data_IF_636126432487
#
_entry.id   IF_636126432487
#
_cell.length_a   1.000
_cell.length_b   1.000
_cell.length_c   1.000
_cell.angle_alpha   90.00
_cell.angle_beta   90.00
_cell.angle_gamma   90.00
#
_symmetry.space_group_name_H-M   'P 1'
#
loop_
_entity.id
_entity.type
_entity.pdbx_description
1 polymer ?
#
# COMPACT_ATOMS: atom_id res chain seq x y z
N UNK A 1 18.01 -15.73 39.54
CA UNK A 1 17.15 -16.33 38.51
C UNK A 1 16.33 -15.55 37.67
N UNK A 2 16.72 -14.60 36.41
CA UNK A 2 16.24 -13.87 35.65
C UNK A 2 16.94 -13.45 34.37
N UNK A 3 17.32 -15.21 34.22
CA UNK A 3 17.74 -15.31 32.22
C UNK A 3 16.85 -15.75 31.71
N UNK A 4 15.67 -16.21 31.54
CA UNK A 4 14.38 -16.26 30.31
C UNK A 4 13.58 -15.29 30.11
N UNK A 5 13.75 -14.03 29.93
CA UNK A 5 12.86 -13.21 29.64
C UNK A 5 13.10 -12.71 28.57
N UNK A 6 14.42 -12.74 27.44
CA UNK A 6 15.16 -12.04 26.66
C UNK A 6 14.66 -12.95 25.29
N UNK A 7 14.12 -14.90 25.14
CA UNK A 7 14.12 -15.26 23.92
C UNK A 7 13.05 -15.30 23.22
N UNK A 8 11.79 -15.26 24.16
CA UNK A 8 10.79 -14.91 23.50
C UNK A 8 10.08 -13.45 22.90
N UNK A 9 11.20 -12.14 22.74
CA UNK A 9 11.06 -11.04 22.04
C UNK A 9 11.61 -10.91 20.88
N UNK A 10 13.08 -11.67 20.92
CA UNK A 10 13.45 -12.15 19.23
C UNK A 10 12.97 -12.52 18.14
N UNK A 11 12.27 -13.92 18.73
CA UNK A 11 11.29 -14.78 17.60
C UNK A 11 9.80 -13.84 17.22
N UNK A 12 9.20 -13.32 18.27
CA UNK A 12 8.35 -12.30 18.00
C UNK A 12 8.40 -11.32 16.74
N UNK A 13 10.01 -10.87 16.38
CA UNK A 13 10.65 -9.92 15.79
C UNK A 13 10.73 -10.25 14.45
N UNK A 14 11.10 -11.37 14.75
CA UNK A 14 11.57 -11.92 13.39
C UNK A 14 10.92 -12.44 12.72
N UNK A 15 9.73 -13.04 13.10
CA UNK A 15 8.37 -13.53 12.45
C UNK A 15 7.78 -12.11 11.95
N UNK A 16 7.76 -10.94 12.46
CA UNK A 16 7.26 -10.16 12.02
C UNK A 16 7.85 -8.89 11.07
N UNK A 17 9.06 -9.18 10.98
CA UNK A 17 10.01 -8.90 9.41
C UNK A 17 9.91 -9.87 8.93
N UNK A 18 9.93 -11.09 8.58
CA UNK A 18 9.72 -11.74 7.64
C UNK A 18 8.41 -11.95 6.73
N UNK A 19 7.29 -11.75 7.79
CA UNK A 19 6.26 -11.42 7.47
C UNK A 19 5.99 -10.16 5.97
N UNK A 20 6.53 -8.99 6.41
CA UNK A 20 6.62 -7.76 6.11
C UNK A 20 7.60 -8.29 4.82
N UNK A 21 8.45 -8.50 4.63
CA UNK A 21 9.45 -8.98 3.67
C UNK A 21 8.71 -9.83 2.43
N UNK A 22 7.96 -11.13 2.85
CA UNK A 22 6.65 -11.81 2.50
C UNK A 22 6.18 -11.09 1.30
N UNK A 23 5.33 -10.51 2.47
CA UNK A 23 4.00 -9.00 1.47
C UNK A 23 4.74 -8.29 0.82
N UNK A 24 5.62 -7.77 0.57
CA UNK A 24 6.44 -6.92 -0.34
C UNK A 24 6.79 -7.69 -1.48
N UNK A 25 7.84 -8.77 -0.93
CA UNK A 25 8.39 -9.49 -2.08
C UNK A 25 7.08 -10.38 -2.61
N UNK A 26 5.78 -10.32 -2.54
CA UNK A 26 4.57 -10.68 -3.09
C UNK A 26 4.03 -9.83 -4.20
N UNK A 27 4.10 -8.73 -3.64
CA UNK A 27 3.83 -7.39 -4.47
C UNK A 27 4.70 -6.89 -5.18
N UNK A 28 6.39 -7.31 -5.19
CA UNK A 28 7.31 -6.80 -6.09
C UNK A 28 6.79 -7.63 -6.78
N UNK A 29 6.94 -8.99 -7.04
CA UNK A 29 6.89 -10.10 -8.13
C UNK A 29 5.64 -9.48 -9.08
N UNK A 30 4.14 -9.25 -8.33
CA UNK A 30 3.02 -9.03 -9.12
C UNK A 30 3.14 -7.97 -9.73
N UNK A 31 3.89 -6.94 -9.62
CA UNK A 31 4.36 -5.45 -9.86
C UNK A 31 5.16 -5.66 -11.46
N UNK A 32 6.51 -6.27 -11.09
CA UNK A 32 7.40 -6.80 -12.30
C UNK A 32 6.47 -7.91 -12.89
N UNK A 33 5.61 -8.61 -12.79
CA UNK A 33 4.77 -9.56 -14.07
C UNK A 33 3.69 -8.82 -14.32
N UNK A 34 3.43 -7.60 -13.91
CA UNK A 34 2.52 -6.62 -14.23
C UNK A 34 3.15 -6.11 -15.54
N UNK A 35 4.35 -5.59 -15.02
CA UNK A 35 5.18 -4.93 -15.92
C UNK A 35 4.98 -4.44 -17.26
N UNK A 36 5.16 -5.75 -18.48
CA UNK A 36 4.29 -5.63 -19.81
C UNK A 36 3.39 -4.67 -20.40
N UNK A 37 1.78 -4.87 -19.48
CA UNK A 37 0.76 -4.03 -19.40
C UNK A 37 1.36 -2.22 -18.85
N UNK A 38 1.96 -2.35 -18.10
CA UNK A 38 2.39 -1.16 -18.19
C UNK A 38 3.44 -0.37 -18.93
N UNK A 39 4.17 -1.33 -19.51
CA UNK A 39 4.99 -0.75 -21.03
C UNK A 39 3.91 -0.24 -22.09
N UNK A 40 3.23 -1.17 -22.34
CA UNK A 40 2.11 -1.15 -23.49
C UNK A 40 1.06 0.23 -23.04
N UNK A 41 1.09 -0.07 -21.61
CA UNK A 41 -0.02 1.78 -21.26
C UNK A 41 1.05 2.74 -21.66
N UNK A 42 2.72 2.94 -21.34
CA UNK A 42 3.22 4.12 -21.64
C UNK A 42 3.49 4.51 -23.19
N UNK A 43 3.52 3.17 -23.85
CA UNK A 43 3.58 3.44 -25.51
C UNK A 43 2.07 4.26 -26.06
N UNK A 44 0.99 4.22 -25.54
CA UNK A 44 -0.33 4.30 -25.97
C UNK A 44 -0.29 5.43 -25.85
N UNK A 45 -0.85 6.56 -26.93
CA UNK A 45 -0.90 7.94 -26.69
C UNK A 45 -1.77 8.41 -25.66
N UNK A 46 -2.11 9.46 -24.64
CA UNK A 46 -3.13 9.33 -23.73
C UNK A 46 -3.86 10.40 -24.52
N UNK A 47 -5.81 9.90 -24.24
CA UNK A 47 -5.95 11.21 -24.54
C UNK A 47 -6.04 11.77 -23.17
N UNK A 48 -6.45 13.16 -23.51
CA UNK A 48 -6.30 14.30 -22.18
C UNK A 48 -7.67 14.55 -21.82
N UNK A 49 -8.71 13.91 -21.78
CA UNK A 49 -9.83 13.93 -22.25
C UNK A 49 -10.08 13.37 -20.23
N UNK A 50 -10.99 13.96 -19.49
CA UNK A 50 -11.44 14.14 -18.17
C UNK A 50 -11.69 12.28 -18.10
N UNK A 51 -11.93 11.63 -18.96
CA UNK A 51 -12.36 10.05 -18.99
C UNK A 51 -11.27 9.41 -18.67
N UNK A 52 -9.83 9.88 -19.11
CA UNK A 52 -8.69 9.23 -18.83
C UNK A 52 -8.55 9.58 -17.45
N UNK A 53 -8.85 10.02 -16.38
CA UNK A 53 -8.75 10.47 -14.74
C UNK A 53 -10.12 9.68 -14.20
N UNK A 54 -10.79 8.89 -14.94
CA UNK A 54 -11.44 7.37 -14.53
C UNK A 54 -10.92 6.94 -13.86
N UNK A 55 -10.99 6.03 -13.37
CA UNK A 55 -10.46 4.50 -12.58
C UNK A 55 -10.31 3.56 -13.76
N UNK A 56 -9.25 3.64 -14.28
CA UNK A 56 -8.88 1.96 -15.35
C UNK A 56 -7.87 3.16 -16.60
N UNK A 57 -8.47 4.17 -16.57
CA UNK A 57 -7.63 4.93 -17.68
C UNK A 57 -5.74 4.76 -17.62
N UNK A 58 -5.95 5.17 -18.99
CA UNK A 58 -4.21 4.78 -19.48
C UNK A 58 -2.76 5.93 -18.79
N UNK A 59 -3.51 6.95 -18.23
CA UNK A 59 -3.02 7.92 -17.30
C UNK A 59 -3.04 7.19 -15.57
N UNK A 60 -4.09 6.68 -15.70
CA UNK A 60 -4.35 6.33 -14.28
C UNK A 60 -3.39 5.45 -13.85
N UNK A 61 -3.32 4.00 -15.34
CA UNK A 61 -2.49 3.42 -14.88
C UNK A 61 -1.46 3.40 -14.65
N UNK A 62 -0.40 4.64 -15.72
CA UNK A 62 1.09 5.00 -14.87
C UNK A 62 1.09 5.14 -13.65
N UNK A 63 0.25 5.95 -13.22
CA UNK A 63 0.25 6.88 -12.35
C UNK A 63 0.16 5.67 -10.82
N UNK A 64 -0.82 4.51 -11.00
CA UNK A 64 -0.69 3.70 -10.35
C UNK A 64 0.69 3.01 -10.03
N UNK A 65 1.21 2.55 -11.27
CA UNK A 65 2.57 1.64 -10.92
C UNK A 65 3.79 2.37 -10.12
N UNK A 66 3.84 3.33 -10.87
CA UNK A 66 4.80 4.67 -10.26
C UNK A 66 4.46 4.46 -8.69
N UNK A 67 3.01 5.05 -8.33
CA UNK A 67 2.50 5.11 -6.94
C UNK A 67 2.97 3.74 -5.99
N UNK A 68 2.28 2.48 -6.78
CA UNK A 68 2.74 1.77 -6.16
C UNK A 68 4.39 1.50 -5.93
N UNK A 69 5.35 1.27 -6.59
CA UNK A 69 7.00 1.86 -6.15
C UNK A 69 7.11 2.48 -5.33
N UNK A 70 6.34 3.72 -4.73
CA UNK A 70 6.83 4.66 -4.09
C UNK A 70 6.30 4.29 -2.98
N UNK A 71 5.12 3.57 -2.84
CA UNK A 71 5.19 3.01 -1.26
C UNK A 71 5.49 1.79 -1.19
N UNK A 72 6.47 1.16 -1.97
CA UNK A 72 6.95 0.17 -1.45
C UNK A 72 8.42 0.68 -1.15
N UNK A 73 9.33 1.48 -1.73
CA UNK A 73 10.19 2.09 -1.61
C UNK A 73 10.36 2.95 -0.17
N UNK A 74 8.50 3.36 0.25
CA UNK A 74 8.69 3.56 1.32
C UNK A 74 8.86 3.06 2.83
N UNK A 75 8.66 1.39 2.58
CA UNK A 75 9.47 0.87 3.36
C UNK A 75 11.02 0.34 3.77
N UNK A 76 12.02 0.70 2.86
CA UNK A 76 12.94 0.73 3.31
C UNK A 76 13.48 1.50 4.61
N UNK A 77 12.40 2.60 5.19
CA UNK A 77 12.74 3.31 6.45
C UNK A 77 11.96 2.10 7.71
N UNK A 78 11.18 1.31 7.78
CA UNK A 78 11.16 0.63 8.65
C UNK A 78 12.22 -0.55 8.40
N UNK A 79 12.71 -1.27 7.86
CA UNK A 79 13.52 -2.38 7.51
C UNK A 79 15.32 -1.37 8.27
N UNK A 80 15.52 -0.31 7.63
CA UNK A 80 16.42 0.89 8.41
C UNK A 80 15.94 0.48 9.83
N UNK A 81 14.72 1.18 10.54
CA UNK A 81 14.43 1.56 11.77
C UNK A 81 14.93 -0.12 12.33
N UNK A 82 15.02 -0.92 11.83
CA UNK A 82 14.96 -2.73 12.32
C UNK A 82 16.57 -2.63 12.58
N UNK A 83 17.04 -2.32 11.38
CA UNK A 83 18.36 -2.44 11.68
C UNK A 83 19.38 -1.82 12.46
N UNK A 84 19.35 -0.69 12.87
CA UNK A 84 19.31 0.46 13.91
C UNK A 84 19.36 -0.41 15.34
N UNK A 85 17.95 -0.72 15.35
CA UNK A 85 17.69 -0.85 16.68
C UNK A 85 18.39 -2.41 16.66
N UNK A 86 18.54 -3.71 15.91
CA UNK A 86 18.44 -5.30 16.74
C UNK A 86 20.24 -4.87 16.09
N UNK A 87 20.65 -4.78 14.88
CA UNK A 87 22.09 -4.16 14.93
C UNK A 87 23.09 -2.96 15.34
N UNK A 88 22.38 -2.25 16.02
CA UNK A 88 22.72 -1.67 16.62
C UNK A 88 24.28 -0.40 15.65
N UNK A 89 23.09 -0.23 14.51
CA UNK A 89 24.03 0.51 13.16
C UNK A 89 23.82 1.54 13.48
N UNK A 90 24.80 3.14 13.39
CA UNK A 90 24.50 4.35 13.36
C UNK A 90 24.12 5.17 12.04
N UNK A 91 22.47 4.79 11.93
CA UNK A 91 22.24 5.20 10.96
C UNK A 91 21.12 6.93 11.16
N UNK A 92 21.28 7.65 10.87
CA UNK A 92 20.44 9.23 10.87
C UNK A 92 19.19 8.77 10.63
N UNK A 93 18.57 8.33 11.51
CA UNK A 93 16.57 7.66 11.28
C UNK A 93 15.87 8.77 10.65
N UNK A 94 16.00 9.88 11.48
CA UNK A 94 15.13 11.51 11.06
C UNK A 94 15.06 11.81 9.82
N UNK A 95 16.26 11.62 8.81
CA UNK A 95 16.20 11.59 7.36
C UNK A 95 15.50 10.68 6.20
N UNK A 96 15.50 9.71 7.02
CA UNK A 96 14.95 8.30 6.22
C UNK A 96 13.09 8.15 6.94
N UNK A 97 13.01 9.08 7.57
CA UNK A 97 11.44 8.65 7.91
C UNK A 97 11.06 10.03 7.06
N UNK A 98 11.90 10.97 6.69
CA UNK A 98 11.07 12.28 5.90
C UNK A 98 11.24 11.75 4.44
N UNK A 99 11.94 10.89 4.09
CA UNK A 99 12.01 10.25 2.60
C UNK A 99 10.94 9.38 2.46
N UNK A 100 10.56 8.25 3.97
CA UNK A 100 9.51 7.80 3.64
C UNK A 100 8.16 8.32 3.63
N UNK A 101 7.69 9.35 4.43
CA UNK A 101 6.78 9.98 4.41
C UNK A 101 6.54 10.85 2.96
N UNK A 102 7.36 11.67 2.43
CA UNK A 102 7.59 12.20 1.08
C UNK A 102 7.16 10.97 0.07
N UNK A 103 7.65 9.70 -0.07
CA UNK A 103 6.96 8.71 -0.99
C UNK A 103 6.03 8.22 -0.47
N UNK A 104 5.61 8.13 1.00
CA UNK A 104 4.25 7.73 0.95
C UNK A 104 3.17 8.74 0.73
N UNK A 105 3.26 9.72 0.82
CA UNK A 105 1.99 10.86 0.54
C UNK A 105 2.54 11.03 -1.22
N UNK A 106 3.28 10.65 -2.22
CA UNK A 106 3.39 11.09 -3.18
C UNK A 106 2.55 10.09 -4.03
N UNK A 107 3.18 8.74 -3.17
CA UNK A 107 2.62 7.38 -3.59
C UNK A 107 1.08 7.47 -3.49
N UNK A 108 0.56 7.82 -2.40
CA UNK A 108 -0.75 7.76 -1.88
C UNK A 108 -1.85 9.00 -3.33
N UNK A 109 -1.22 9.77 -3.81
CA UNK A 109 -1.84 10.95 -4.48
C UNK A 109 -1.76 10.32 -5.69
N UNK A 110 -0.88 9.73 -6.19
CA UNK A 110 -0.39 9.12 -7.62
C UNK A 110 -2.21 7.85 -7.56
N UNK A 111 -1.61 6.90 -6.60
CA UNK A 111 -3.04 5.87 -6.67
C UNK A 111 -4.19 6.87 -6.26
N UNK A 112 -4.55 7.33 -5.80
CA UNK A 112 -6.14 8.20 -5.92
C UNK A 112 -6.06 8.71 -6.89
N UNK A 113 -5.34 9.53 -7.85
CA UNK A 113 -5.77 9.45 -9.29
C UNK A 113 -5.61 8.34 -10.12
N UNK A 114 -5.14 7.17 -9.66
CA UNK A 114 -5.29 6.34 -10.03
C UNK A 114 -6.75 5.77 -10.58
N UNK A 115 -7.17 5.69 -8.91
CA UNK A 115 -9.10 5.14 -8.07
C UNK A 115 -9.67 6.38 -9.04
N UNK A 116 -9.57 7.34 -9.59
CA UNK A 116 -10.33 8.70 -9.93
C UNK A 116 -10.90 8.92 -8.96
N UNK A 117 -10.15 8.64 -7.63
CA UNK A 117 -10.99 9.90 -6.73
C UNK A 117 -10.87 11.26 -5.91
N UNK A 118 -11.42 12.14 -6.02
CA UNK A 118 -13.01 11.42 -5.84
C UNK A 118 -14.09 11.42 -6.52
N UNK A 119 -13.94 12.04 -7.76
CA UNK A 119 -15.13 12.62 -8.51
C UNK A 119 -15.22 11.24 -9.65
N UNK A 120 -14.81 10.26 -10.11
CA UNK A 120 -14.89 9.20 -10.86
C UNK A 120 -14.78 7.46 -10.63
N UNK A 121 -14.91 7.70 -8.92
CA UNK A 121 -14.58 6.45 -8.16
C UNK A 121 -15.53 5.36 -8.45
N UNK A 122 -15.35 4.38 -9.32
CA UNK A 122 -16.64 3.71 -9.57
C UNK A 122 -16.45 2.57 -8.56
N UNK A 123 -15.97 2.31 -7.64
CA UNK A 123 -16.39 1.49 -6.56
C UNK A 123 -15.97 2.41 -5.71
N UNK A 124 -16.37 3.40 -5.06
CA UNK A 124 -17.52 4.06 -3.74
C UNK A 124 -17.74 3.29 -2.84
N UNK A 125 -18.84 2.07 -3.03
CA UNK A 125 -19.33 1.16 -2.58
C UNK A 125 -19.07 -0.38 -2.47
N UNK A 126 -17.56 -0.74 -1.80
CA UNK A 126 -16.94 -1.85 -2.21
C UNK A 126 -17.97 -3.23 -1.93
N UNK A 127 -18.84 -2.91 -0.82
CA UNK A 127 -19.16 -3.92 -0.27
C UNK A 127 -20.94 -4.60 -0.87
N UNK A 128 -21.10 -3.74 -1.62
CA UNK A 128 -21.94 -4.02 -2.92
C UNK A 128 -21.92 -4.55 -3.76
N UNK A 129 -20.43 -5.13 -4.06
CA UNK A 129 -19.67 -5.53 -5.78
C UNK A 129 -18.56 -6.78 -4.76
N UNK A 130 -19.03 -7.39 -3.51
CA UNK A 130 -18.14 -8.21 -2.90
C UNK A 130 -19.04 -9.52 -2.85
N UNK A 131 -18.57 -10.40 -3.68
CA UNK A 131 -19.43 -11.59 -3.95
C UNK A 131 -18.54 -13.10 -3.55
N UNK A 132 -18.53 -13.06 -2.25
CA UNK A 132 -16.99 -13.86 -1.77
C UNK A 132 -17.54 -15.72 -2.68
N UNK A 133 -18.42 -16.01 -2.78
CA UNK A 133 -18.84 -16.94 -3.45
C UNK A 133 -18.41 -17.27 -5.00
N UNK A 134 -18.38 -15.59 -5.30
CA UNK A 134 -18.08 -15.61 -7.11
C UNK A 134 -17.18 -16.42 -7.63
N UNK A 135 -16.01 -17.06 -6.72
CA UNK A 135 -14.43 -17.16 -6.96
C UNK A 135 -13.88 -15.25 -7.06
N UNK A 136 -12.45 -15.88 -8.10
CA UNK A 136 -11.22 -14.20 -8.44
C UNK A 136 -12.37 -13.31 -8.69
N UNK A 137 -13.50 -13.40 -9.50
CA UNK A 137 -14.07 -12.16 -9.95
C UNK A 137 -15.15 -11.54 -9.15
N UNK A 138 -15.97 -12.30 -8.23
CA UNK A 138 -16.60 -12.17 -6.95
C UNK A 138 -15.65 -10.85 -6.12
N UNK A 139 -14.42 -11.08 -5.98
CA UNK A 139 -13.24 -10.03 -5.08
C UNK A 139 -13.37 -8.70 -5.97
N UNK A 140 -13.81 -8.06 -7.56
CA UNK A 140 -14.04 -6.63 -7.90
C UNK A 140 -14.24 -5.90 -7.14
N UNK A 141 -14.84 -5.73 -6.29
CA UNK A 141 -15.02 -4.85 -4.31
C UNK A 141 -14.02 -4.64 -3.89
N UNK A 142 -13.35 -5.28 -3.74
CA UNK A 142 -11.41 -5.37 -3.65
C UNK A 142 -11.24 -4.13 -3.91
N UNK A 143 -11.19 -3.50 -5.15
CA UNK A 143 -10.64 -2.54 -5.64
C UNK A 143 -10.95 -1.41 -5.09
N UNK A 144 -12.06 -1.02 -4.29
CA UNK A 144 -12.52 0.09 -4.12
C UNK A 144 -12.29 0.10 -2.42
N UNK A 145 -12.25 -0.87 -1.51
CA UNK A 145 -11.76 -1.36 -0.45
C UNK A 145 -10.58 -0.53 -0.08
N UNK A 146 -9.51 -1.51 -1.27
CA UNK A 146 -8.29 -0.92 -1.08
C UNK A 146 -8.30 0.75 -1.12
N UNK A 147 -8.70 1.52 -2.11
CA UNK A 147 -8.57 2.90 -1.88
C UNK A 147 -9.04 3.50 -0.43
N UNK A 148 -10.09 3.00 0.36
CA UNK A 148 -10.79 3.46 1.59
C UNK A 148 -9.88 2.62 2.54
N UNK A 149 -9.00 1.39 2.49
CA UNK A 149 -7.77 1.18 3.55
C UNK A 149 -6.52 1.93 3.33
N UNK A 150 -6.32 2.67 2.23
CA UNK A 150 -5.32 3.25 1.74
C UNK A 150 -5.24 4.96 2.43
N UNK A 151 -6.56 4.70 1.81
CA UNK A 151 -7.20 6.35 3.14
C UNK A 151 -6.59 6.25 4.40
N UNK A 152 -7.60 5.24 4.75
CA UNK A 152 -7.37 5.34 6.13
C UNK A 152 -5.89 4.58 7.07
N UNK A 153 -5.12 4.41 6.02
CA UNK A 153 -3.96 4.13 6.60
C UNK A 153 -2.82 5.48 6.07
N UNK A 154 -3.25 6.37 5.33
CA UNK A 154 -2.83 7.80 5.45
C UNK A 154 -3.15 8.67 6.27
N UNK A 155 -4.31 8.98 6.74
CA UNK A 155 -4.85 9.60 7.48
C UNK A 155 -4.51 9.00 9.02
N UNK A 156 -5.12 8.21 9.26
CA UNK A 156 -4.21 7.27 10.75
C UNK A 156 -2.21 7.97 11.31
N UNK A 157 -2.04 7.60 9.93
CA UNK A 157 -0.11 7.73 9.81
C UNK A 157 -0.20 9.38 10.02
N UNK A 158 -0.62 10.04 9.59
CA UNK A 158 -0.21 11.41 9.72
C UNK A 158 -1.19 12.21 11.27
N UNK A 159 -1.97 11.64 11.45
CA UNK A 159 -2.76 12.31 12.81
C UNK A 159 -1.53 10.97 13.61
N UNK A 160 -1.40 10.11 13.33
CA UNK A 160 -0.56 9.51 14.66
C UNK A 160 1.22 10.38 15.12
N UNK A 161 1.71 10.69 13.89
CA UNK A 161 2.94 11.72 13.64
C UNK A 161 2.54 12.98 14.46
N UNK A 162 1.47 14.15 13.96
CA UNK A 162 1.04 14.81 14.22
C UNK A 162 -0.17 15.33 15.26
N UNK A 163 -1.01 14.42 15.61
CA UNK A 163 -1.81 14.87 16.91
C UNK A 163 -1.35 15.24 18.17
N UNK A 164 -2.05 15.23 18.87
CA UNK A 164 -2.13 15.80 20.09
C UNK A 164 -1.45 15.21 21.10
N UNK A 165 -2.72 14.20 21.66
CA UNK A 165 -2.15 13.41 22.53
C UNK A 165 -1.58 12.30 22.39
N UNK A 166 -0.53 11.68 23.82
CA UNK A 166 -0.25 10.45 23.48
C UNK A 166 -1.10 8.81 23.34
N UNK A 167 -2.49 9.32 23.93
CA UNK A 167 -2.84 8.58 24.03
C UNK A 167 -3.87 7.72 22.70
N UNK A 168 -3.71 9.14 21.71
CA UNK A 168 -4.26 8.94 20.47
C UNK A 168 -3.65 8.58 19.51
N UNK A 169 -2.25 8.67 19.41
CA UNK A 169 -0.82 8.72 18.95
C UNK A 169 -0.92 6.61 18.70
N UNK A 170 -1.26 6.60 19.76
CA UNK A 170 -1.17 4.99 20.19
C UNK A 170 -2.06 4.48 19.84
N UNK A 171 -3.11 4.81 19.75
CA UNK A 171 -5.06 4.19 19.10
C UNK A 171 -3.95 4.53 17.55
N UNK A 172 -4.06 5.40 17.03
CA UNK A 172 -3.95 5.74 15.44
C UNK A 172 -2.91 5.08 15.02
N UNK A 173 -1.15 4.60 15.87
CA UNK A 173 -0.53 4.11 14.94
C UNK A 173 -0.98 2.50 14.82
N UNK A 174 -1.88 1.91 16.18
CA UNK A 174 -2.20 0.50 16.07
C UNK A 174 -3.70 0.23 13.98
N UNK A 175 -4.31 1.51 14.32
CA UNK A 175 -4.92 1.21 13.21
C UNK A 175 -4.52 1.80 11.80
N UNK A 176 -3.09 2.44 11.71
CA UNK A 176 -2.28 2.40 10.78
C UNK A 176 -2.04 1.16 10.64
N UNK A 177 -0.96 0.47 11.16
CA UNK A 177 -0.64 -0.97 11.32
C UNK A 177 -0.83 -1.37 10.48
N UNK A 178 -2.33 -1.71 10.90
CA UNK A 178 -3.44 -2.45 10.77
C UNK A 178 -4.55 -2.20 9.46
N UNK A 179 -4.43 -1.28 8.72
CA UNK A 179 -5.04 -0.56 7.82
C UNK A 179 -3.40 -0.73 6.49
N UNK A 180 -2.53 -0.58 6.91
CA UNK A 180 -0.84 -1.12 5.62
C UNK A 180 -1.41 -1.90 5.75
N UNK A 181 -1.48 -3.52 6.64
CA UNK A 181 -1.25 -5.04 6.58
C UNK A 181 -2.33 -5.12 5.50
N UNK A 182 -3.80 -4.77 5.81
CA UNK A 182 -5.08 -4.52 5.07
C UNK A 182 -4.71 -4.44 3.54
N UNK A 183 -3.80 -3.27 3.19
CA UNK A 183 -3.40 -2.56 2.48
C UNK A 183 -2.91 -3.41 1.32
N UNK A 184 -1.95 -4.17 1.75
CA UNK A 184 -0.96 -4.94 0.95
C UNK A 184 -1.74 -6.73 0.58
N UNK A 185 -2.65 -7.42 1.43
CA UNK A 185 -3.60 -8.02 1.29
C UNK A 185 -4.24 -7.83 -0.01
N UNK A 186 -5.28 -6.25 0.16
CA UNK A 186 -5.96 -6.15 -0.84
C UNK A 186 -5.17 -5.36 -2.03
N UNK A 187 -4.17 -5.12 -2.06
CA UNK A 187 -3.32 -4.57 -2.98
C UNK A 187 -2.58 -5.61 -3.95
N UNK A 188 -2.17 -6.92 -3.57
CA UNK A 188 -1.76 -8.00 -3.96
C UNK A 188 -3.33 -8.98 -4.33
N UNK A 189 -4.29 -8.93 -4.10
CA UNK A 189 -5.32 -9.06 -5.17
C UNK A 189 -6.13 -8.35 -6.06
N UNK A 190 -5.82 -6.76 -5.55
CA UNK A 190 -6.12 -5.91 -6.94
C UNK A 190 -5.23 -6.02 -7.89
N UNK A 191 -4.01 -6.54 -7.49
CA UNK A 191 -3.32 -6.76 -8.83
C UNK A 191 -3.46 -7.52 -9.42
N UNK A 192 -3.39 -8.88 -8.58
CA UNK A 192 -3.57 -10.11 -9.79
C UNK A 192 -5.00 -9.91 -10.21
N UNK A 193 -6.21 -9.14 -9.53
CA UNK A 193 -7.36 -9.09 -10.60
C UNK A 193 -7.22 -8.15 -12.03
N UNK A 194 -6.42 -6.86 -11.89
CA UNK A 194 -5.65 -6.47 -12.71
C UNK A 194 -5.05 -7.29 -14.11
N UNK A 195 -4.62 -8.04 -13.70
CA UNK A 195 -3.45 -9.20 -14.48
C UNK A 195 -4.59 -10.28 -15.09
N UNK A 196 -4.99 -10.69 -14.49
CA UNK A 196 -5.83 -11.98 -14.66
C UNK A 196 -7.53 -11.29 -15.74
N UNK A 197 -8.21 -10.11 -15.04
CA UNK A 197 -9.27 -9.76 -15.84
C UNK A 197 -9.27 -8.18 -15.82
N UNK A 198 -8.27 -7.73 -17.13
CA UNK A 198 -8.50 -6.83 -17.79
C UNK A 198 -9.42 -5.90 -18.06
N UNK A 199 -10.34 -6.56 -18.78
CA UNK A 199 -11.76 -5.85 -19.28
C UNK A 199 -12.63 -5.47 -17.88
N UNK A 200 -12.59 -5.80 -16.62
CA UNK A 200 -13.46 -5.75 -15.76
C UNK A 200 -12.98 -3.75 -15.33
N UNK A 201 -12.13 -3.34 -15.71
CA UNK A 201 -11.43 -1.86 -15.70
C UNK A 201 -12.78 -0.68 -15.37
#
# INVERSE_FOLDING_TARGET
MELRRADGSSKGAVSRIGSRILGISVIVFLLVYAYPRFYLSLMESPSYLVEEFRGGGVIGYRYAYVGAWMIILSQLYVFAKYLVKYFRVRIKLARWLDIHCTLNVTGFVLVLIHAGFPYAFRYWEPFTRLEIFGGLEGLIGIRGLLTWLLISAFISGMLSRYGGSLRLKRILSKVHVYSVLSTYVSASIHILLSITFPETR
#
